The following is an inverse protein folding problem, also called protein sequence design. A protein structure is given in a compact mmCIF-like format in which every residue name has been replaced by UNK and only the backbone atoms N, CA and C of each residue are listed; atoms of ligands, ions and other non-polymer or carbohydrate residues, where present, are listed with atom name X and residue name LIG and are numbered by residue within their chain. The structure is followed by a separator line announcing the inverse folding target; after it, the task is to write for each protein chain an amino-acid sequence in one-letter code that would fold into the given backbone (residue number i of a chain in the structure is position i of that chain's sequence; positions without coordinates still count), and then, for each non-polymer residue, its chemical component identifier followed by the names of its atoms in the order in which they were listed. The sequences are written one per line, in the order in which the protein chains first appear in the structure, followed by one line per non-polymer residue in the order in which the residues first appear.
data_IF_940297526728
#
_entry.id   IF_940297526728
#
_cell.length_a   1.000
_cell.length_b   1.000
_cell.length_c   1.000
_cell.angle_alpha   90.00
_cell.angle_beta   90.00
_cell.angle_gamma   90.00
#
_symmetry.space_group_name_H-M   'P 1'
#
loop_
_entity.id
_entity.type
_entity.pdbx_description
1 polymer ?
#
# COMPACT_ATOMS: atom_id res chain seq x y z
N UNK A 1 -23.03 -6.01 6.69
CA UNK A 1 -21.99 -5.55 5.66
C UNK A 1 -20.72 -5.06 5.99
N UNK A 2 -19.69 -5.38 5.15
CA UNK A 2 -18.17 -5.26 5.98
C UNK A 2 -17.68 -3.92 5.49
N UNK A 3 -17.19 -2.93 6.25
CA UNK A 3 -16.31 -1.83 5.59
C UNK A 3 -14.99 -1.98 5.53
N UNK A 4 -14.92 -1.50 4.21
CA UNK A 4 -13.11 -1.20 3.70
C UNK A 4 -12.71 0.19 3.99
N UNK A 5 -11.96 0.51 4.74
CA UNK A 5 -11.19 1.40 4.24
C UNK A 5 -10.07 1.82 3.16
N UNK A 6 -10.45 2.63 2.57
CA UNK A 6 -9.32 2.65 1.04
C UNK A 6 -8.47 4.12 1.89
N UNK A 7 -7.15 3.51 2.12
CA UNK A 7 -6.61 4.89 2.61
C UNK A 7 -5.39 5.42 1.51
N UNK A 8 -5.67 6.55 1.46
CA UNK A 8 -4.82 7.48 0.09
C UNK A 8 -4.08 8.23 0.53
N UNK A 9 -2.52 8.26 0.87
CA UNK A 9 -1.81 8.83 1.07
C UNK A 9 -1.26 9.81 0.15
N UNK A 10 -2.01 10.89 0.34
CA UNK A 10 -1.42 12.12 -0.61
C UNK A 10 -0.24 13.22 -0.57
N UNK A 11 0.35 12.98 -1.07
CA UNK A 11 1.51 14.51 -0.52
C UNK A 11 1.49 15.76 -1.88
N UNK A 12 1.49 16.61 -1.97
CA UNK A 12 1.32 17.37 -3.16
C UNK A 12 0.29 17.12 -4.33
N UNK A 13 -0.29 16.03 -4.35
CA UNK A 13 -1.25 15.77 -5.20
C UNK A 13 -2.48 16.31 -5.88
N UNK A 14 -2.48 17.80 -5.66
CA UNK A 14 -4.00 18.97 -6.16
C UNK A 14 -4.26 18.32 -7.47
N UNK A 15 -3.16 17.75 -8.24
CA UNK A 15 -4.10 17.65 -9.51
C UNK A 15 -4.59 15.85 -10.14
N UNK A 16 -4.37 15.02 -9.13
CA UNK A 16 -4.76 13.77 -9.12
C UNK A 16 -5.84 12.97 -8.40
N UNK A 17 -5.48 13.90 -6.66
CA UNK A 17 -6.37 13.22 -5.87
C UNK A 17 -7.66 13.54 -6.10
N UNK A 18 -8.13 14.17 -6.96
CA UNK A 18 -9.79 14.43 -7.62
C UNK A 18 -10.30 12.95 -7.86
N UNK A 19 -9.60 12.72 -8.80
CA UNK A 19 -10.04 12.11 -9.82
C UNK A 19 -10.00 10.34 -9.19
N UNK A 20 -8.58 10.63 -8.30
CA UNK A 20 -8.71 8.73 -7.51
C UNK A 20 -9.81 8.84 -6.97
N UNK A 21 -10.56 10.04 -5.95
CA UNK A 21 -11.29 9.71 -4.82
C UNK A 21 -12.71 9.58 -5.71
N UNK A 22 -12.89 10.03 -6.94
CA UNK A 22 -13.87 9.80 -7.66
C UNK A 22 -13.89 8.62 -8.04
N UNK A 23 -12.70 7.75 -8.81
CA UNK A 23 -12.75 6.47 -9.08
C UNK A 23 -13.00 5.21 -7.77
N UNK A 24 -12.51 5.72 -6.77
CA UNK A 24 -12.32 4.81 -5.57
C UNK A 24 -14.30 4.51 -5.59
N UNK A 25 -14.91 6.16 -5.53
CA UNK A 25 -16.44 6.10 -4.76
C UNK A 25 -17.09 5.00 -5.91
N UNK A 26 -16.34 5.62 -7.41
CA UNK A 26 -17.56 4.52 -8.31
C UNK A 26 -16.89 3.11 -8.04
N UNK A 27 -16.61 2.65 -7.31
CA UNK A 27 -15.61 1.07 -7.52
C UNK A 27 -16.75 0.08 -7.33
N UNK A 28 -17.27 -0.74 -8.27
CA UNK A 28 -17.58 -1.87 -8.32
C UNK A 28 -17.49 -2.87 -7.25
N UNK A 29 -18.11 -3.18 -5.89
CA UNK A 29 -17.86 -3.85 -4.81
C UNK A 29 -18.98 -5.37 -4.77
N UNK A 30 -18.71 -6.30 -4.11
CA UNK A 30 -19.63 -7.24 -3.99
C UNK A 30 -20.46 -6.91 -2.85
N UNK A 31 -21.91 -7.11 -3.12
CA UNK A 31 -23.10 -7.04 -2.59
C UNK A 31 -22.73 -6.47 -1.22
N UNK A 32 -22.18 -7.54 -0.25
CA UNK A 32 -22.50 -7.17 1.35
C UNK A 32 -20.60 -6.55 1.66
N UNK A 33 -20.46 -5.76 0.35
CA UNK A 33 -19.06 -4.65 0.77
C UNK A 33 -19.22 -3.18 0.52
N UNK A 34 -19.06 -2.33 1.54
CA UNK A 34 -18.96 -0.67 1.53
C UNK A 34 -17.02 -0.35 1.53
N UNK A 35 -17.35 0.69 0.79
CA UNK A 35 -16.16 1.32 0.76
C UNK A 35 -16.00 2.92 1.41
N UNK A 36 -15.32 3.59 2.15
CA UNK A 36 -15.11 4.91 2.47
C UNK A 36 -13.91 5.27 2.23
N UNK A 37 -13.42 6.11 1.45
CA UNK A 37 -12.22 6.83 1.13
C UNK A 37 -11.30 7.67 1.94
N UNK A 38 -10.67 7.08 2.73
CA UNK A 38 -9.92 7.93 3.88
C UNK A 38 -8.58 8.64 3.01
N UNK A 39 -8.70 10.01 3.05
CA UNK A 39 -7.23 10.68 1.90
C UNK A 39 -6.34 11.39 3.25
N UNK A 40 -5.24 10.78 3.43
CA UNK A 40 -3.98 11.10 4.40
C UNK A 40 -3.28 11.96 4.07
N UNK A 41 -3.76 13.39 3.70
CA UNK A 41 -2.97 14.43 3.23
C UNK A 41 -1.53 14.66 4.36
N UNK A 42 -0.30 14.55 3.44
CA UNK A 42 1.13 14.32 4.81
C UNK A 42 1.41 15.55 4.41
N UNK A 43 0.68 16.98 5.27
CA UNK A 43 1.43 18.09 4.98
C UNK A 43 1.58 18.42 3.71
N UNK A 44 0.92 18.59 2.72
CA UNK A 44 1.20 19.00 1.23
C UNK A 44 0.93 20.73 1.61
N UNK A 45 1.71 21.35 0.37
CA UNK A 45 2.05 22.49 0.04
C UNK A 45 1.70 23.16 -1.39
N UNK A 46 1.15 22.50 -1.73
CA UNK A 46 -0.03 22.98 -2.55
C UNK A 46 -1.23 23.22 -2.49
N UNK A 47 -2.45 22.87 -3.30
CA UNK A 47 -3.47 23.07 -3.39
C UNK A 47 -4.61 21.54 -3.03
N UNK A 48 -3.81 20.41 -2.53
CA UNK A 48 -4.04 19.40 -2.21
C UNK A 48 -5.27 19.45 -0.64
N UNK A 49 -4.71 20.10 -0.11
CA UNK A 49 -5.64 20.00 0.32
C UNK A 49 -7.25 20.51 0.76
N UNK A 50 -6.96 21.92 0.16
CA UNK A 50 -8.53 22.68 -0.36
C UNK A 50 -9.38 21.51 -1.71
N UNK A 51 -8.35 20.78 -2.17
CA UNK A 51 -9.33 19.90 -3.17
C UNK A 51 -10.05 19.13 -2.07
N UNK A 52 -9.19 17.93 -1.45
CA UNK A 52 -9.77 17.48 -0.36
C UNK A 52 -10.56 17.90 0.33
N UNK A 53 -11.05 18.66 1.18
CA UNK A 53 -12.24 19.48 1.82
C UNK A 53 -13.16 19.24 0.91
N UNK A 54 -13.15 19.25 -0.25
CA UNK A 54 -14.90 19.34 -1.31
C UNK A 54 -15.02 17.97 -1.85
N UNK A 55 -13.96 16.80 -1.89
CA UNK A 55 -15.08 15.94 -2.14
C UNK A 55 -15.02 14.41 -0.84
N UNK A 56 -15.81 13.60 -1.75
CA UNK A 56 -16.81 13.08 -1.15
C UNK A 56 -15.68 11.48 -0.25
N UNK A 57 -15.06 11.92 0.94
CA UNK A 57 -13.90 11.58 1.38
C UNK A 57 -13.45 12.13 2.79
N UNK A 58 -13.00 11.17 3.92
CA UNK A 58 -12.69 11.42 4.91
C UNK A 58 -10.83 12.12 5.53
N UNK A 59 -11.06 13.21 5.24
CA UNK A 59 -9.96 14.08 5.33
C UNK A 59 -8.85 14.07 6.91
N UNK A 60 -7.88 13.14 6.54
CA UNK A 60 -6.85 13.28 7.47
C UNK A 60 -5.57 14.40 7.24
N UNK A 61 -5.60 15.54 8.02
CA UNK A 61 -4.51 16.31 7.88
C UNK A 61 -3.80 16.29 8.80
N UNK A 62 -2.16 16.05 8.36
CA UNK A 62 -1.41 15.92 8.99
C UNK A 62 -0.62 16.97 9.36
N UNK A 63 -0.40 17.47 10.63
CA UNK A 63 0.76 19.00 11.15
C UNK A 63 2.11 19.03 10.37
N UNK A 64 2.50 17.50 10.20
CA UNK A 64 4.04 17.80 9.30
C UNK A 64 4.27 16.50 9.08
N UNK A 65 4.90 16.21 7.50
CA UNK A 65 5.31 15.67 6.72
C UNK A 65 5.77 14.40 7.67
N UNK A 66 5.06 13.27 7.29
CA UNK A 66 5.70 11.73 7.96
C UNK A 66 6.08 11.02 6.86
N UNK A 67 6.15 11.39 5.42
CA UNK A 67 6.68 10.08 5.26
C UNK A 67 5.30 9.03 4.19
N UNK A 68 5.64 8.21 3.17
CA UNK A 68 4.73 7.50 2.72
C UNK A 68 4.27 6.55 4.05
N UNK A 69 4.96 5.87 4.67
CA UNK A 69 4.50 5.24 5.80
C UNK A 69 3.99 5.65 6.71
N UNK A 70 4.37 6.83 6.96
CA UNK A 70 3.38 7.52 8.39
C UNK A 70 2.11 7.72 8.13
N UNK A 71 2.24 8.30 6.56
CA UNK A 71 0.99 8.64 6.27
C UNK A 71 0.23 7.49 6.00
N UNK A 72 0.32 6.48 5.33
CA UNK A 72 -0.60 5.19 5.63
C UNK A 72 -0.92 4.72 6.85
N UNK A 73 0.55 4.75 7.39
CA UNK A 73 -0.17 4.30 9.24
C UNK A 73 -1.00 4.94 9.55
N UNK A 74 -0.82 6.51 9.57
CA UNK A 74 -2.13 7.31 10.10
C UNK A 74 -3.63 6.55 9.42
N UNK A 75 -3.66 6.17 7.94
CA UNK A 75 -5.25 5.80 7.74
C UNK A 75 -5.21 4.45 8.31
N UNK A 76 -4.41 3.31 8.58
CA UNK A 76 -4.47 2.22 9.29
C UNK A 76 -5.05 2.89 10.43
N UNK A 77 -4.62 3.06 11.15
CA UNK A 77 -5.18 3.22 12.79
C UNK A 77 -6.23 3.90 12.71
N UNK A 78 -6.62 4.71 11.87
CA UNK A 78 -8.18 5.49 11.92
C UNK A 78 -9.31 4.39 11.45
N UNK A 79 -8.67 3.48 10.68
CA UNK A 79 -9.31 2.83 10.11
C UNK A 79 -9.59 1.19 11.41
N UNK A 80 -8.83 0.73 11.87
CA UNK A 80 -8.71 0.18 13.03
C UNK A 80 -9.64 0.88 14.19
N UNK A 81 -9.11 1.90 14.49
CA UNK A 81 -9.90 2.73 16.02
C UNK A 81 -11.40 3.27 15.39
N UNK A 82 -11.86 2.92 13.89
CA UNK A 82 -12.93 3.11 13.39
C UNK A 82 -13.77 1.97 13.27
N UNK A 83 -13.23 0.69 13.91
CA UNK A 83 -13.73 -0.71 13.47
C UNK A 83 -13.83 -1.12 12.00
N UNK A 84 -13.12 -0.43 11.09
CA UNK A 84 -13.22 -0.98 9.50
C UNK A 84 -13.05 -3.01 9.56
N UNK A 85 -13.72 -3.43 8.86
CA UNK A 85 -13.21 -4.72 8.42
C UNK A 85 -11.63 -5.14 7.88
N UNK A 86 -11.65 -4.20 6.76
CA UNK A 86 -10.57 -4.29 5.91
C UNK A 86 -10.14 -2.81 5.84
N UNK A 87 -8.45 -2.63 5.58
CA UNK A 87 -8.43 -1.27 4.86
C UNK A 87 -7.96 -1.90 3.38
N UNK A 88 -7.56 -0.90 2.45
CA UNK A 88 -6.62 -0.83 1.43
C UNK A 88 -6.01 0.07 0.86
N UNK A 89 -4.09 0.14 0.99
CA UNK A 89 -3.85 1.01 0.36
C UNK A 89 -4.04 1.37 -0.65
N UNK A 90 -4.42 2.93 -1.30
CA UNK A 90 -3.99 3.46 -3.02
C UNK A 90 -3.59 4.33 -2.61
N UNK A 91 -2.68 4.38 -3.87
CA UNK A 91 -1.72 5.24 -4.01
C UNK A 91 -2.34 6.72 -4.66
N UNK A 92 -2.06 7.62 -4.18
CA UNK A 92 -2.98 9.08 -4.60
C UNK A 92 -2.62 9.41 -6.30
N UNK A 93 -1.73 9.41 -6.91
CA UNK A 93 -0.91 9.74 -8.09
C UNK A 93 -1.97 8.59 -9.21
N UNK A 94 -2.73 8.31 -9.05
CA UNK A 94 -3.61 7.40 -10.04
C UNK A 94 -3.38 6.17 -10.20
N UNK A 95 -2.40 5.35 -10.12
CA UNK A 95 -1.51 4.49 -10.65
C UNK A 95 -2.53 3.39 -10.66
N UNK A 96 -3.18 2.87 -9.27
CA UNK A 96 -3.90 1.79 -9.25
C UNK A 96 -5.55 1.88 -8.95
N UNK A 97 -6.06 1.60 -10.16
CA UNK A 97 -7.56 2.16 -10.71
C UNK A 97 -8.72 0.97 -9.89
N UNK A 98 -9.76 1.41 -9.36
CA UNK A 98 -10.48 1.29 -8.68
C UNK A 98 -11.45 -0.10 -9.20
N UNK A 99 -11.05 -0.51 -10.22
CA UNK A 99 -11.71 -1.61 -11.08
C UNK A 99 -11.13 -2.56 -10.51
N UNK A 100 -9.52 -2.29 -9.95
CA UNK A 100 -9.07 -3.67 -9.45
C UNK A 100 -9.71 -3.95 -7.92
N UNK A 101 -10.17 -3.35 -7.14
CA UNK A 101 -10.45 -3.34 -5.67
C UNK A 101 -11.40 -4.95 -6.06
N UNK A 102 -12.42 -5.01 -6.65
CA UNK A 102 -12.76 -6.15 -6.75
C UNK A 102 -12.45 -7.29 -6.69
N UNK A 103 -11.01 -7.61 -7.44
CA UNK A 103 -10.13 -9.04 -7.56
C UNK A 103 -8.92 -8.72 -6.16
N UNK A 104 -9.06 -7.99 -5.52
CA UNK A 104 -8.24 -8.18 -3.83
C UNK A 104 -9.71 -8.77 -3.28
N UNK A 105 -10.78 -8.47 -3.35
CA UNK A 105 -11.44 -8.99 -2.05
C UNK A 105 -12.09 -10.08 -2.75
N UNK A 106 -12.19 -10.48 -3.75
CA UNK A 106 -12.55 -11.74 -4.29
C UNK A 106 -11.37 -12.86 -4.18
N UNK A 107 -10.19 -12.35 -4.25
CA UNK A 107 -8.99 -13.43 -3.55
C UNK A 107 -8.90 -13.84 -2.44
N UNK A 108 -9.08 -12.27 -1.54
CA UNK A 108 -9.28 -12.46 0.00
C UNK A 108 -10.34 -13.42 0.35
N UNK A 109 -11.90 -13.30 -0.36
CA UNK A 109 -13.35 -14.03 0.22
C UNK A 109 -12.74 -15.84 -0.41
N UNK A 110 -12.12 -16.23 -1.37
CA UNK A 110 -12.01 -17.55 -1.92
C UNK A 110 -11.08 -17.94 -0.85
N UNK A 111 -9.67 -17.52 -1.30
CA UNK A 111 -8.76 -18.27 -0.37
C UNK A 111 -8.26 -17.69 1.45
N UNK A 112 -9.39 -16.58 1.92
CA UNK A 112 -9.43 -16.59 3.46
C UNK A 112 -7.55 -16.11 3.77
N UNK A 113 -7.01 -15.44 2.99
CA UNK A 113 -5.85 -15.07 3.27
C UNK A 113 -6.05 -13.54 3.95
N UNK A 114 -4.74 -13.14 5.19
CA UNK A 114 -5.16 -12.20 6.42
C UNK A 114 -4.60 -10.64 5.30
N UNK A 115 -3.63 -10.69 4.22
CA UNK A 115 -2.85 -10.02 3.01
C UNK A 115 -3.43 -10.39 1.65
N UNK A 116 -3.67 -9.46 1.01
CA UNK A 116 -3.65 -9.67 -0.29
C UNK A 116 -3.29 -8.37 -0.93
N UNK A 117 -1.79 -9.04 -1.92
CA UNK A 117 -1.32 -7.65 -2.92
C UNK A 117 -1.24 -7.64 -4.19
N UNK A 118 -1.77 -6.58 -4.69
CA UNK A 118 -2.23 -6.39 -6.05
C UNK A 118 -0.52 -6.27 -6.96
N UNK A 119 -0.43 -7.61 -7.53
CA UNK A 119 1.02 -7.77 -8.08
C UNK A 119 0.99 -7.80 -9.54
N UNK A 120 1.73 -6.80 -10.26
CA UNK A 120 1.69 -6.71 -11.51
C UNK A 120 2.49 -7.60 -12.69
N UNK A 121 3.39 -8.71 -11.56
CA UNK A 121 4.32 -9.53 -12.47
C UNK A 121 4.02 -11.25 -12.12
N UNK A 122 2.50 -11.32 -11.85
CA UNK A 122 2.06 -12.70 -11.74
C UNK A 122 2.22 -13.50 -13.70
N UNK A 123 1.65 -12.52 -14.06
CA UNK A 123 1.16 -12.50 -15.82
C UNK A 123 2.31 -11.18 -16.50
N UNK A 124 2.56 -11.68 -17.82
CA UNK A 124 3.08 -10.56 -18.27
C UNK A 124 2.45 -9.47 -19.02
N UNK A 125 1.15 -9.19 -18.49
CA UNK A 125 -0.01 -8.62 -19.16
C UNK A 125 0.26 -6.99 -17.94
N UNK A 126 0.09 -5.91 -19.12
CA UNK A 126 -0.18 -4.65 -18.61
C UNK A 126 1.05 -3.87 -18.51
N UNK A 127 1.76 -3.04 -18.08
CA UNK A 127 2.59 -1.83 -17.58
C UNK A 127 3.59 -2.84 -16.80
N UNK A 128 4.86 -2.83 -17.69
CA UNK A 128 6.45 -3.86 -16.90
C UNK A 128 7.21 -2.41 -17.05
N UNK A 129 7.34 -2.52 -15.71
CA UNK A 129 8.80 -1.63 -15.38
C UNK A 129 9.87 -1.72 -15.81
N UNK A 130 10.81 -0.72 -16.06
CA UNK A 130 12.00 -1.09 -16.43
C UNK A 130 12.63 -1.85 -16.16
N UNK A 131 13.87 -2.12 -16.80
CA UNK A 131 14.74 -3.56 -16.65
C UNK A 131 15.76 -3.11 -14.96
N UNK A 132 15.99 -2.23 -14.93
CA UNK A 132 16.45 -2.09 -13.30
C UNK A 132 15.80 -1.91 -12.27
N UNK A 133 14.26 -1.52 -12.33
CA UNK A 133 13.78 -1.69 -10.92
C UNK A 133 13.36 -3.22 -11.19
N UNK A 134 12.76 -4.13 -11.99
CA UNK A 134 12.53 -5.02 -12.39
C UNK A 134 13.73 -6.63 -11.42
N UNK A 135 15.42 -5.43 -11.83
CA UNK A 135 16.12 -6.35 -10.99
C UNK A 135 15.88 -5.42 -9.72
N UNK A 136 15.83 -4.51 -8.88
CA UNK A 136 15.64 -4.81 -7.65
C UNK A 136 14.05 -5.30 -6.99
N UNK A 137 12.98 -5.63 -7.61
CA UNK A 137 12.53 -6.18 -7.45
C UNK A 137 12.45 -7.59 -7.00
N UNK A 138 13.17 -8.47 -8.23
CA UNK A 138 13.70 -9.67 -7.90
C UNK A 138 15.11 -10.07 -7.11
N UNK A 139 15.76 -8.97 -6.58
CA UNK A 139 16.55 -8.66 -5.24
C UNK A 139 15.53 -8.92 -4.13
N UNK A 140 14.54 -8.04 -3.61
CA UNK A 140 14.16 -7.75 -2.37
C UNK A 140 12.75 -9.33 -2.43
N UNK A 141 12.21 -9.51 -3.44
CA UNK A 141 11.74 -10.94 -3.63
C UNK A 141 12.79 -12.02 -3.04
N UNK A 142 14.02 -12.36 -3.18
CA UNK A 142 14.97 -13.08 -3.03
C UNK A 142 14.90 -13.02 -1.84
N UNK A 143 14.96 -11.72 -0.85
CA UNK A 143 15.70 -11.32 0.16
C UNK A 143 14.56 -11.59 1.29
N UNK A 144 13.58 -11.61 0.69
CA UNK A 144 12.30 -11.83 1.10
C UNK A 144 12.12 -13.46 1.80
N UNK A 145 12.18 -13.84 0.55
CA UNK A 145 12.25 -15.37 0.33
C UNK A 145 13.18 -16.26 1.63
N UNK A 146 14.37 -15.72 1.10
CA UNK A 146 15.73 -15.94 2.74
C UNK A 146 15.66 -15.74 3.89
N UNK A 147 14.65 -14.78 4.00
CA UNK A 147 14.70 -14.53 5.42
C UNK A 147 13.56 -15.09 6.14
N UNK A 148 12.01 -15.24 5.40
CA UNK A 148 10.85 -15.88 5.92
C UNK A 148 10.36 -16.73 5.30
N UNK A 149 10.95 -17.57 4.17
CA UNK A 149 10.08 -18.41 3.63
C UNK A 149 9.51 -18.25 2.20
N UNK A 150 9.10 -16.59 2.13
CA UNK A 150 7.66 -15.96 1.16
C UNK A 150 8.12 -16.01 0.26
N UNK A 151 7.51 -16.29 -0.60
CA UNK A 151 7.66 -15.82 -2.34
C UNK A 151 6.63 -14.91 -2.97
N UNK A 152 6.73 -13.26 -2.89
CA UNK A 152 5.78 -12.49 -3.36
C UNK A 152 6.39 -11.88 -4.83
N UNK A 153 5.57 -12.10 -5.78
CA UNK A 153 6.13 -11.22 -7.11
C UNK A 153 6.73 -10.31 -7.59
N UNK A 154 5.53 -9.30 -6.59
CA UNK A 154 5.65 -7.38 -6.15
C UNK A 154 5.74 -7.38 -4.84
N UNK A 155 6.87 -7.43 -4.54
CA UNK A 155 6.89 -7.06 -3.09
C UNK A 155 7.15 -5.87 -3.08
N UNK A 156 7.34 -4.84 -3.85
CA UNK A 156 6.80 -2.92 -4.21
C UNK A 156 5.72 -2.64 -4.45
N UNK A 157 4.58 -3.51 -4.77
CA UNK A 157 3.52 -2.86 -4.44
C UNK A 157 2.57 -2.63 -3.45
N UNK A 158 2.32 -1.27 -3.24
CA UNK A 158 1.68 -0.29 -2.15
C UNK A 158 0.21 -0.86 -2.45
N UNK A 159 -0.55 -1.35 -3.76
CA UNK A 159 -2.05 -1.76 -3.39
C UNK A 159 -2.22 -3.34 -2.87
N UNK A 160 -2.49 -3.28 -1.80
CA UNK A 160 -2.69 -4.25 -0.35
C UNK A 160 -4.07 -3.91 0.35
N UNK A 161 -4.89 -5.09 0.13
CA UNK A 161 -5.76 -4.94 1.19
C UNK A 161 -5.39 -6.00 2.06
N UNK A 162 -6.04 -5.56 3.33
CA UNK A 162 -5.12 -6.32 4.47
C UNK A 162 -6.24 -6.48 5.50
N UNK A 163 -6.80 -7.34 6.56
CA UNK A 163 -7.89 -7.46 7.39
C UNK A 163 -7.54 -6.83 8.80
N UNK A 164 -9.12 -6.89 9.15
CA UNK A 164 -8.46 -6.23 10.98
C UNK A 164 -7.77 -7.08 11.86
N UNK A 165 -7.09 -7.94 11.54
CA UNK A 165 -6.28 -8.36 12.54
C UNK A 165 -4.25 -8.09 12.12
N UNK A 166 -4.38 -7.61 10.85
CA UNK A 166 -3.04 -7.41 10.27
C UNK A 166 -3.28 -5.91 10.75
N UNK A 167 -4.27 -5.21 10.56
CA UNK A 167 -4.79 -3.84 10.88
C UNK A 167 -4.13 -3.34 12.29
N UNK A 168 -4.65 -4.25 13.37
CA UNK A 168 -4.32 -4.28 14.97
C UNK A 168 -2.78 -3.91 15.06
N UNK A 169 -2.33 -4.86 14.16
CA UNK A 169 -0.46 -4.77 14.28
C UNK A 169 -0.07 -2.92 13.62
N UNK A 170 -0.51 -3.04 12.60
CA UNK A 170 -0.16 -2.28 11.77
C UNK A 170 -0.76 -0.30 11.90
N UNK A 171 -1.19 -0.47 13.04
CA UNK A 171 -1.89 0.76 13.50
C UNK A 171 -0.69 0.94 14.83
N UNK A 172 -0.49 0.34 14.91
CA UNK A 172 0.98 0.26 16.29
C UNK A 172 2.48 0.33 16.08
N UNK A 173 2.71 -0.40 14.63
CA UNK A 173 4.09 0.19 13.94
C UNK A 173 3.69 -0.61 12.55
N UNK A 174 4.15 0.26 11.88
CA UNK A 174 4.18 0.10 10.47
C UNK A 174 5.60 0.76 9.93
N UNK A 175 5.91 0.21 8.83
CA UNK A 175 7.75 0.78 8.49
C UNK A 175 7.26 2.01 7.78
N UNK A 176 8.38 3.54 7.85
CA UNK A 176 8.28 4.41 7.93
C UNK A 176 8.44 4.88 6.63
N UNK A 177 9.63 4.08 5.97
CA UNK A 177 10.20 5.04 4.70
C UNK A 177 10.17 4.42 3.55
N UNK A 178 10.27 3.02 3.45
CA UNK A 178 10.03 2.00 2.19
C UNK A 178 9.19 0.81 2.72
N UNK A 179 7.49 1.31 2.83
CA UNK A 179 6.96 0.20 3.58
C UNK A 179 7.10 -1.24 3.15
N UNK A 180 6.76 -1.04 1.51
CA UNK A 180 6.11 -2.45 1.08
C UNK A 180 6.93 -3.72 1.22
N UNK A 181 8.27 -3.53 0.80
CA UNK A 181 9.21 -4.33 0.65
C UNK A 181 9.13 -5.17 2.28
N UNK A 182 9.26 -3.99 3.11
CA UNK A 182 9.70 -4.52 4.67
C UNK A 182 8.14 -4.88 5.03
N UNK A 183 7.27 -4.04 5.10
CA UNK A 183 5.78 -4.93 5.54
C UNK A 183 5.91 -6.32 5.33
N UNK A 184 6.40 -6.64 4.40
CA UNK A 184 6.32 -9.04 3.94
C UNK A 184 7.50 -8.86 5.18
N UNK A 185 7.90 -8.68 5.79
CA UNK A 185 8.67 -9.07 6.89
C UNK A 185 8.25 -8.89 8.54
N UNK A 186 6.68 -7.99 8.10
CA UNK A 186 6.21 -8.29 9.55
C UNK A 186 5.04 -8.78 9.53
N UNK A 187 4.20 -8.52 8.04
CA UNK A 187 2.81 -9.78 8.29
C UNK A 187 3.67 -11.59 8.05
N UNK A 188 4.56 -11.70 8.04
CA UNK A 188 5.31 -12.93 8.00
C UNK A 188 5.72 -13.83 9.43
N UNK A 189 6.41 -12.58 10.11
CA UNK A 189 7.05 -13.04 11.65
C UNK A 189 5.20 -12.84 12.47
N UNK A 190 4.13 -11.84 12.30
CA UNK A 190 3.49 -11.93 12.79
C UNK A 190 2.34 -13.25 12.36
N UNK A 191 3.01 -14.18 11.69
CA UNK A 191 1.90 -15.35 11.20
C UNK A 191 0.74 -15.15 10.43
N UNK A 192 0.82 -13.88 9.77
CA UNK A 192 -0.39 -13.72 8.86
C UNK A 192 0.23 -14.14 7.32
N UNK A 193 -1.39 -14.44 6.89
CA UNK A 193 -1.16 -15.06 5.54
C UNK A 193 -1.08 -14.10 4.46
N UNK A 194 -0.44 -14.09 3.78
CA UNK A 194 -0.39 -13.37 2.18
C UNK A 194 -0.53 -14.04 1.08
N UNK A 195 -1.44 -13.88 0.22
CA UNK A 195 -1.81 -13.71 -1.35
C UNK A 195 -1.21 -13.20 -2.09
N UNK A 196 -1.59 -12.80 -3.64
CA UNK A 196 -1.60 -12.32 -4.07
C UNK A 196 -2.01 -12.29 -5.47
N UNK A 197 -2.78 -11.34 -6.30
CA UNK A 197 -3.63 -11.61 -7.49
C UNK A 197 -2.97 -10.29 -8.84
N UNK A 198 -3.36 -11.08 -9.64
CA UNK A 198 -2.70 -10.12 -11.01
C UNK A 198 -3.86 -8.54 -11.01
N UNK A 199 -2.93 -7.53 -10.83
CA UNK A 199 -3.76 -6.44 -11.69
C UNK A 199 -2.95 -5.87 -12.52
N UNK A 200 -3.95 -5.04 -13.05
CA UNK A 200 -3.44 -3.69 -14.13
C UNK A 200 -3.24 -2.43 -13.34
N UNK A 201 -2.11 -2.11 -13.61
CA UNK A 201 -1.57 -0.45 -12.98
C UNK A 201 -1.52 0.46 -14.18
N UNK A 202 -1.68 1.42 -14.26
CA UNK A 202 -1.92 2.83 -14.65
C UNK A 202 -0.62 3.65 -15.26
N UNK A 203 -0.40 4.04 -15.77
CA UNK A 203 0.84 4.85 -16.11
C UNK A 203 0.75 6.21 -14.62
N UNK A 204 1.74 6.79 -14.02
CA UNK A 204 1.29 7.83 -13.34
C UNK A 204 0.83 9.01 -13.78
N UNK A 205 -0.22 9.67 -13.25
CA UNK A 205 -0.75 10.65 -14.06
C UNK A 205 -0.46 12.03 -13.47
N UNK A 206 0.69 12.28 -13.20
CA UNK A 206 1.74 13.15 -12.31
C UNK A 206 2.48 12.83 -11.38
N UNK A 207 3.02 13.94 -11.20
CA UNK A 207 4.35 14.03 -10.22
C UNK A 207 6.01 13.63 -10.82
N UNK A 208 6.70 13.52 -10.13
CA UNK A 208 8.02 13.05 -10.23
C UNK A 208 7.87 11.94 -9.54
N UNK A 209 8.77 10.88 -10.58
CA UNK A 209 9.36 9.51 -9.58
C UNK A 209 10.33 10.05 -8.47
N UNK A 210 10.62 9.82 -7.18
CA UNK A 210 11.22 9.95 -6.13
C UNK A 210 12.63 9.28 -6.26
N UNK A 211 12.70 8.68 -7.34
CA UNK A 211 13.69 7.77 -7.60
C UNK A 211 14.75 7.49 -8.88
N UNK A 212 16.22 8.61 -8.44
CA UNK A 212 16.83 8.72 -9.92
C UNK A 212 17.89 7.09 -9.93
N UNK A 213 18.29 7.00 -11.14
CA UNK A 213 19.23 6.40 -11.24
C UNK A 213 20.15 6.10 -10.28
N UNK A 214 21.05 6.72 -9.76
CA UNK A 214 22.43 7.01 -8.84
C UNK A 214 21.50 6.42 -7.32
N UNK A 215 20.50 7.28 -6.72
CA UNK A 215 19.25 6.79 -5.75
C UNK A 215 19.12 5.16 -5.57
N UNK A 216 18.99 4.35 -6.69
CA UNK A 216 18.75 2.88 -6.43
C UNK A 216 19.22 2.23 -6.46
N UNK A 217 20.79 2.35 -6.12
CA UNK A 217 21.82 1.23 -5.38
C UNK A 217 21.70 2.11 -4.17
N UNK A 218 21.50 2.78 -3.42
CA UNK A 218 21.46 3.57 -2.55
C UNK A 218 20.09 3.44 -1.89
N UNK A 219 18.85 2.77 -2.17
CA UNK A 219 17.57 2.97 -2.08
C UNK A 219 17.79 0.97 -1.62
N UNK A 220 18.02 0.86 -2.63
CA UNK A 220 18.63 -0.79 -2.71
C UNK A 220 18.91 -1.51 -0.91
N UNK A 221 20.38 -0.90 -0.88
CA UNK A 221 21.27 -1.12 0.43
C UNK A 221 20.16 -0.41 1.72
N UNK A 222 19.87 0.56 1.51
CA UNK A 222 18.62 1.18 2.59
C UNK A 222 17.58 0.24 3.09
N UNK A 223 16.68 -0.12 1.67
CA UNK A 223 15.82 -0.98 2.30
C UNK A 223 16.20 -2.25 2.78
N UNK A 224 17.42 -2.51 2.26
CA UNK A 224 17.78 -4.35 2.48
C UNK A 224 18.08 -3.89 4.20
N UNK A 225 18.93 -2.85 4.62
CA UNK A 225 19.44 -3.01 6.08
C UNK A 225 17.93 -2.66 6.72
N UNK A 226 16.91 -2.08 6.38
CA UNK A 226 15.49 -2.05 7.12
C UNK A 226 14.86 -3.14 7.28
N UNK A 227 14.51 -3.93 6.55
CA UNK A 227 14.34 -5.53 6.51
C UNK A 227 14.97 -6.16 7.51
N UNK A 228 16.37 -6.29 7.13
CA UNK A 228 17.38 -7.00 8.17
C UNK A 228 16.63 -6.27 9.67
N UNK A 229 16.88 -5.22 10.22
CA UNK A 229 16.82 -4.68 10.90
C UNK A 229 14.99 -5.21 11.66
N UNK A 230 13.95 -5.34 11.01
CA UNK A 230 12.64 -5.68 10.78
C UNK A 230 12.67 -7.20 11.84
N UNK A 231 13.35 -7.39 10.31
CA UNK A 231 13.66 -9.30 10.66
C UNK A 231 14.21 -9.59 12.37
N UNK A 232 15.42 -9.13 12.66
CA UNK A 232 15.89 -8.70 13.36
C UNK A 232 14.95 -8.38 15.26
N UNK A 233 14.60 -7.02 14.74
CA UNK A 233 13.96 -7.27 15.64
C UNK A 233 12.04 -7.40 16.47
N UNK A 234 11.83 -8.35 15.22
CA UNK A 234 10.46 -9.18 15.58
C UNK A 234 11.04 -10.08 15.78
N UNK A 235 11.72 -11.07 15.21
CA UNK A 235 12.00 -12.30 15.86
C UNK A 235 12.89 -12.67 17.40
N UNK A 236 13.78 -11.44 17.78
CA UNK A 236 14.33 -11.56 18.76
C UNK A 236 13.93 -10.95 19.87
N UNK A 237 12.76 -10.47 19.71
CA UNK A 237 11.47 -9.47 20.95
C UNK A 237 10.33 -10.68 21.18
N UNK A 238 10.66 -11.81 21.08
CA UNK A 238 9.97 -12.86 21.46
C UNK A 238 10.73 -13.34 22.97
#
# INVERSE_FOLDING_TARGET
MKRIAAVVPAYNEEKAIAAVVQDINSASLPKDYAIDVIVVNDCSKDGTAEVISKLKCIPLNLPINLGIGGAVQTGFKYAFENNYDFAIQIDGDGQHPASEIQKLIQHQIQNKVDVVIGSRFISKEGFQSSTIRRFGINYFKWLNNLLVGIKVNDSTSGFRLINNKVLEVVSDYYPDEYPEPEAIILYSLNGFTIGEVQVQMKERQGGVSSIGAFSSIYYMFKVSLAIIYTFIRIKFKK
#
